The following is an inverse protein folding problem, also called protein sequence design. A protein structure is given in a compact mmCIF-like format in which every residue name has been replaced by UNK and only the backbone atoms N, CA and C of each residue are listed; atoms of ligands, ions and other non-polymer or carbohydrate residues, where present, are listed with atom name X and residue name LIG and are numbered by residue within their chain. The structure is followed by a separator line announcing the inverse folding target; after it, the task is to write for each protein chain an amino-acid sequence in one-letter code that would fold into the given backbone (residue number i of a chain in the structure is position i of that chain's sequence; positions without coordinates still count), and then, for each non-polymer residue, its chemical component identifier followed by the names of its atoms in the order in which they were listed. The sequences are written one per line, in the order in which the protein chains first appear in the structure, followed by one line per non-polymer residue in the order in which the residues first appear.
data_IF_541423154716
#
_entry.id   IF_541423154716
#
_cell.length_a   1.000
_cell.length_b   1.000
_cell.length_c   1.000
_cell.angle_alpha   90.00
_cell.angle_beta   90.00
_cell.angle_gamma   90.00
#
_symmetry.space_group_name_H-M   'P 1'
#
loop_
_entity.id
_entity.type
_entity.pdbx_description
1 polymer ?
#
# COMPACT_ATOMS: atom_id res chain seq x y z
N UNK A 1 -1.27 12.75 -4.83
CA UNK A 1 -0.46 11.91 -4.79
C UNK A 1 -1.57 11.34 -3.55
N UNK A 2 -0.95 10.03 -3.28
CA UNK A 2 -1.97 8.81 -2.10
C UNK A 2 -0.62 9.01 -1.18
N UNK A 3 -1.45 8.40 0.10
CA UNK A 3 -0.25 8.05 1.24
C UNK A 3 -0.65 7.04 1.89
N UNK A 4 0.21 5.90 2.23
CA UNK A 4 0.17 4.96 3.10
C UNK A 4 -0.50 5.20 4.26
N UNK A 5 -1.83 4.11 4.77
CA UNK A 5 -2.28 4.20 6.27
C UNK A 5 -1.91 3.98 6.82
N UNK A 6 -0.96 2.82 6.69
CA UNK A 6 0.48 2.10 7.70
C UNK A 6 1.16 2.62 8.41
N UNK A 7 2.32 3.80 7.49
CA UNK A 7 2.96 4.40 7.41
C UNK A 7 3.16 5.97 7.46
N UNK A 8 2.19 6.65 6.59
CA UNK A 8 2.16 7.86 6.31
C UNK A 8 2.81 7.92 4.80
N UNK A 9 3.67 7.39 4.79
CA UNK A 9 4.93 7.47 3.47
C UNK A 9 3.39 8.12 2.65
N UNK A 10 4.37 9.19 1.51
CA UNK A 10 3.90 9.46 0.45
C UNK A 10 4.14 8.19 -0.84
N UNK A 11 2.85 7.90 -1.36
CA UNK A 11 3.27 7.10 -2.83
C UNK A 11 2.16 7.63 -3.35
N UNK A 12 2.58 6.94 -5.29
CA UNK A 12 2.22 7.44 -5.99
C UNK A 12 0.26 6.81 -6.33
N UNK A 13 -0.07 7.65 -7.10
CA UNK A 13 -1.51 7.05 -7.44
C UNK A 13 -1.65 5.52 -8.35
N UNK A 14 -0.68 5.19 -9.18
CA UNK A 14 -0.14 4.39 -9.75
C UNK A 14 0.09 3.16 -8.61
N UNK A 15 0.70 3.28 -7.52
CA UNK A 15 1.40 2.78 -6.87
C UNK A 15 -0.13 1.84 -6.33
N UNK A 16 -1.02 2.88 -5.26
CA UNK A 16 -2.67 2.63 -4.68
C UNK A 16 -3.30 1.79 -6.06
N UNK A 17 -3.50 1.85 -7.15
CA UNK A 17 -4.45 1.17 -7.75
C UNK A 17 -3.44 -0.37 -8.44
N UNK A 18 -2.28 -0.73 -8.65
CA UNK A 18 -1.60 -2.09 -8.34
C UNK A 18 -1.87 -2.54 -7.10
N UNK A 19 -1.07 -1.71 -6.03
CA UNK A 19 -1.19 -2.82 -4.73
C UNK A 19 -1.78 -1.94 -3.38
N UNK A 20 -2.89 -1.12 -3.53
CA UNK A 20 -4.15 -0.70 -2.77
C UNK A 20 -5.18 -1.70 -2.85
N UNK A 21 -6.43 -1.03 -2.15
CA UNK A 21 -7.67 -1.81 -2.50
C UNK A 21 -8.65 -1.55 -3.41
N UNK A 22 -9.37 -1.90 -3.38
CA UNK A 22 -10.40 -1.47 -4.37
C UNK A 22 -10.75 0.20 -4.46
N UNK A 23 -10.74 0.64 -2.98
CA UNK A 23 -11.15 2.22 -2.82
C UNK A 23 -9.43 3.04 -3.37
N UNK A 24 -8.44 2.25 -3.89
CA UNK A 24 -7.02 2.97 -3.91
C UNK A 24 -6.34 3.55 -2.42
N UNK A 25 -6.64 2.39 -1.40
CA UNK A 25 -6.09 2.37 -0.19
C UNK A 25 -4.94 2.08 0.11
N UNK A 26 -3.61 2.10 0.21
CA UNK A 26 -2.80 1.87 0.55
C UNK A 26 -2.15 1.51 1.93
N UNK A 27 -2.49 -0.05 2.69
CA UNK A 27 -1.89 -0.26 3.91
C UNK A 27 -0.06 -1.05 4.35
N UNK A 28 0.43 -1.44 2.98
CA UNK A 28 1.59 -1.35 3.20
C UNK A 28 2.61 -0.68 1.83
N UNK A 29 3.62 0.19 2.57
CA UNK A 29 4.14 0.56 1.70
C UNK A 29 5.87 0.35 1.36
N UNK A 30 6.77 0.72 0.17
CA UNK A 30 7.91 0.31 0.56
C UNK A 30 8.90 0.28 1.23
N UNK A 31 8.72 2.02 2.26
CA UNK A 31 8.84 2.41 3.18
C UNK A 31 8.33 1.24 4.17
N UNK A 32 7.89 1.06 4.63
CA UNK A 32 6.91 0.04 6.14
C UNK A 32 7.05 -1.89 5.62
N UNK A 33 7.12 -2.19 4.47
CA UNK A 33 6.88 -3.47 4.19
C UNK A 33 8.06 -3.49 3.10
N UNK A 34 8.80 -4.89 3.36
CA UNK A 34 9.32 -5.33 1.84
C UNK A 34 8.39 -5.72 0.78
N UNK A 35 9.44 -5.29 -0.46
CA UNK A 35 8.63 -5.85 -1.90
C UNK A 35 8.17 -6.79 -1.81
N UNK A 36 8.77 -8.27 -1.07
CA UNK A 36 8.25 -9.30 -1.06
C UNK A 36 6.50 -9.50 -0.51
N UNK A 37 5.96 -8.81 0.50
CA UNK A 37 4.71 -8.07 1.35
C UNK A 37 3.81 -7.82 0.24
N UNK A 38 4.45 -6.93 -0.23
CA UNK A 38 3.26 -6.08 -1.51
C UNK A 38 2.94 -6.49 -2.02
N UNK A 39 3.78 -7.77 -3.26
CA UNK A 39 3.58 -8.58 -4.25
C UNK A 39 2.67 -9.75 -3.74
N UNK A 40 2.71 -9.84 -2.53
CA UNK A 40 2.00 -11.06 -2.05
C UNK A 40 0.81 -10.38 -1.56
N UNK A 41 0.46 -9.26 -2.04
CA UNK A 41 -0.69 -8.37 -2.07
C UNK A 41 -0.87 -7.77 -0.12
N UNK A 42 0.18 -8.27 0.37
CA UNK A 42 -0.12 -7.18 1.98
C UNK A 42 -0.04 -6.40 1.74
N UNK A 43 -0.31 -5.20 0.82
CA UNK A 43 -0.35 -3.79 0.55
C UNK A 43 -1.81 -3.56 0.65
N UNK A 44 -2.87 -4.42 -0.36
CA UNK A 44 -4.32 -3.88 0.23
C UNK A 44 -4.76 -5.11 1.13
N UNK A 45 -4.15 -5.17 1.37
CA UNK A 45 -4.87 -6.57 3.20
C UNK A 45 -4.99 -5.09 4.38
N UNK A 46 -6.05 -5.02 4.30
CA UNK A 46 -6.82 -3.92 6.12
C UNK A 46 -6.16 -5.18 6.81
N UNK A 47 -4.99 -4.90 8.19
CA UNK A 47 -4.50 -5.49 8.80
C UNK A 47 -5.79 -5.57 9.96
N UNK A 48 -6.46 -6.61 10.25
CA UNK A 48 -7.69 -6.96 11.06
C UNK A 48 -7.49 -6.27 12.32
#
# INVERSE_FOLDING_TARGET
MKNCNNCGSMVTVRFAQVFGTNGDIVYACPNCAPYEQLTSGAAGRQPA
#
